data_IF_379044521357
#
_entry.id   IF_379044521357
#
_cell.length_a   1.000
_cell.length_b   1.000
_cell.length_c   1.000
_cell.angle_alpha   90.00
_cell.angle_beta   90.00
_cell.angle_gamma   90.00
#
_symmetry.space_group_name_H-M   'P 1'
#
loop_
_entity.id
_entity.type
_entity.pdbx_description
1 polymer ?
#
# COMPACT_ATOMS: atom_id res chain seq x y z
N UNK A 1 -16.93 6.09 11.81
CA UNK A 1 -15.30 5.99 11.81
C UNK A 1 -15.01 4.55 12.68
N UNK A 2 -15.19 3.23 11.74
CA UNK A 2 -14.81 1.44 12.86
C UNK A 2 -13.41 1.59 12.82
N UNK A 3 -13.10 0.86 14.10
CA UNK A 3 -12.02 0.57 14.22
C UNK A 3 -11.21 -0.85 13.66
N UNK A 4 -12.12 -1.59 13.20
CA UNK A 4 -12.06 -3.12 13.02
C UNK A 4 -12.21 -2.89 11.45
N UNK A 5 -12.85 -2.21 10.86
CA UNK A 5 -12.63 -1.53 9.21
C UNK A 5 -10.87 -1.61 8.93
N UNK A 6 -10.47 -0.28 9.95
CA UNK A 6 -8.77 -0.12 9.57
C UNK A 6 -8.18 -0.83 10.38
N UNK A 7 -8.14 -2.20 11.14
CA UNK A 7 -7.60 -3.17 11.01
C UNK A 7 -7.38 -4.08 10.31
N UNK A 8 -8.73 -4.36 9.59
CA UNK A 8 -8.94 -5.10 8.25
C UNK A 8 -8.09 -4.51 7.27
N UNK A 9 -8.01 -3.40 6.56
CA UNK A 9 -7.47 -2.52 5.51
C UNK A 9 -5.77 -2.61 6.00
N UNK A 10 -5.37 -2.57 6.86
CA UNK A 10 -3.88 -2.55 7.71
C UNK A 10 -3.40 -4.09 7.39
N UNK A 11 -3.83 -5.11 8.00
CA UNK A 11 -3.46 -6.44 7.64
C UNK A 11 -3.83 -6.68 6.19
N UNK A 12 -4.54 -6.24 5.22
CA UNK A 12 -4.86 -6.90 3.70
C UNK A 12 -3.72 -5.62 3.22
N UNK A 13 -3.43 -5.04 3.14
CA UNK A 13 -2.20 -4.08 2.44
C UNK A 13 -0.49 -4.16 2.49
N UNK A 14 -0.98 -4.61 4.22
CA UNK A 14 0.93 -4.76 4.58
C UNK A 14 1.24 -6.51 5.04
N UNK A 15 -0.29 -7.34 5.07
CA UNK A 15 0.17 -8.82 5.26
C UNK A 15 -0.08 -9.63 4.05
N UNK A 16 -1.14 -9.29 3.65
CA UNK A 16 -2.27 -9.89 2.51
C UNK A 16 -2.04 -9.62 0.81
N UNK A 17 -1.94 -8.51 0.42
CA UNK A 17 -1.53 -8.27 -0.91
C UNK A 17 -0.27 -8.68 -1.38
N UNK A 18 -0.37 -8.94 -2.50
CA UNK A 18 0.82 -9.74 -3.74
C UNK A 18 2.25 -8.60 -2.97
N UNK A 19 1.38 -7.31 -3.25
CA UNK A 19 2.42 -6.35 -3.52
C UNK A 19 2.91 -5.27 -2.35
N UNK A 20 2.95 -6.76 -0.97
CA UNK A 20 3.04 -5.96 0.11
C UNK A 20 4.58 -5.07 0.43
N UNK A 21 5.38 -6.49 -0.18
CA UNK A 21 6.95 -5.72 -0.51
C UNK A 21 7.34 -4.56 -1.01
N UNK A 22 6.37 -4.26 -2.05
CA UNK A 22 6.77 -3.02 -2.80
C UNK A 22 6.33 -1.52 -1.96
N UNK A 23 7.42 -0.65 -2.16
CA UNK A 23 6.60 0.49 -1.59
C UNK A 23 6.16 1.35 -2.60
N UNK A 24 5.13 2.40 -2.10
CA UNK A 24 5.22 3.57 -2.98
C UNK A 24 6.19 4.51 -2.74
N UNK A 25 6.08 5.65 -2.83
CA UNK A 25 6.47 7.20 -2.62
C UNK A 25 7.17 7.43 -1.25
N UNK A 26 6.49 6.88 -0.53
CA UNK A 26 7.13 7.08 1.36
C UNK A 26 7.89 5.98 1.62
N UNK A 27 8.23 5.14 0.83
CA UNK A 27 9.50 4.08 0.57
C UNK A 27 8.75 2.99 1.92
N UNK A 28 8.22 2.86 2.87
CA UNK A 28 7.47 2.33 3.57
C UNK A 28 7.05 0.39 2.91
N UNK A 29 7.26 0.00 3.23
CA UNK A 29 7.07 -1.64 3.21
C UNK A 29 7.23 -2.56 4.02
N UNK A 30 6.98 -3.93 4.89
CA UNK A 30 7.30 -4.77 5.24
C UNK A 30 7.80 -4.48 6.46
N UNK A 31 6.33 -3.81 6.91
CA UNK A 31 6.15 -3.31 8.38
C UNK A 31 6.23 -4.18 9.84
N UNK A 32 6.62 -4.33 10.73
CA UNK A 32 6.58 -4.47 12.01
C UNK A 32 5.10 -4.98 12.66
N UNK A 33 4.97 -5.05 13.62
CA UNK A 33 3.73 -5.72 14.41
C UNK A 33 3.46 -4.47 15.09
N UNK A 34 4.29 -3.76 15.78
CA UNK A 34 3.94 -2.08 16.20
C UNK A 34 3.88 -1.47 15.02
N UNK A 35 4.14 -1.23 14.17
CA UNK A 35 4.01 0.15 12.99
C UNK A 35 2.58 -0.25 12.17
N UNK A 36 2.44 -1.78 12.30
CA UNK A 36 1.18 -1.83 11.44
C UNK A 36 0.01 -1.48 12.38
N UNK A 37 -0.10 -1.92 13.78
CA UNK A 37 -0.86 -0.71 14.90
C UNK A 37 -1.06 0.55 14.93
N UNK A 38 0.52 1.49 14.45
CA UNK A 38 0.56 2.59 14.29
C UNK A 38 -0.27 2.98 13.07
N UNK A 39 -0.34 2.37 12.09
CA UNK A 39 -0.66 2.45 10.71
C UNK A 39 -2.13 2.26 10.82
N UNK A 40 -2.52 1.52 11.71
CA UNK A 40 -4.52 1.37 11.62
C UNK A 40 -5.16 2.57 12.90
N UNK A 41 -4.02 2.77 13.87
CA UNK A 41 -4.34 4.33 14.45
C UNK A 41 -4.44 5.50 13.70
N UNK A 42 -3.38 5.54 12.35
CA UNK A 42 -3.30 6.90 11.91
C UNK A 42 -3.78 7.06 10.66
N UNK A 43 -4.63 5.77 10.42
CA UNK A 43 -5.49 5.91 8.76
C UNK A 43 -6.29 6.52 8.65
N UNK A 44 -6.74 7.73 8.43
CA UNK A 44 -7.78 8.48 7.69
C UNK A 44 -8.78 8.55 6.90
N UNK A 45 -9.80 8.69 6.30
CA UNK A 45 -10.73 8.29 5.39
C UNK A 45 -10.72 9.34 4.48
N UNK A 46 -9.95 10.70 4.78
CA UNK A 46 -9.85 12.06 4.31
C UNK A 46 -8.84 12.42 4.34
N UNK A 47 -7.50 11.76 4.09
CA UNK A 47 -6.31 12.27 3.69
C UNK A 47 -5.99 12.97 2.74
N UNK A 48 -4.97 14.07 2.71
CA UNK A 48 -4.12 14.79 1.17
C UNK A 48 -3.71 13.24 0.28
N UNK A 49 -4.03 13.59 -0.34
CA UNK A 49 -3.04 12.42 -1.47
C UNK A 49 -2.07 12.80 -1.91
N UNK A 50 -0.67 11.66 -2.05
CA UNK A 50 0.15 12.10 -2.66
C UNK A 50 0.41 10.93 -3.88
N UNK A 51 1.11 11.77 -4.41
CA UNK A 51 1.58 11.06 -5.94
C UNK A 51 1.79 9.67 -6.10
N UNK A 52 1.43 8.62 -7.09
CA UNK A 52 1.91 7.04 -6.91
C UNK A 52 2.77 6.77 -7.20
N UNK A 53 3.77 5.96 -7.08
CA UNK A 53 5.08 5.24 -8.02
C UNK A 53 4.33 4.30 -8.94
N UNK A 54 4.80 4.94 -10.15
CA UNK A 54 4.92 4.38 -11.31
C UNK A 54 5.83 3.20 -11.48
N UNK A 55 5.53 1.69 -11.92
CA UNK A 55 6.31 0.86 -12.23
C UNK A 55 5.61 0.13 -13.83
N UNK A 56 6.50 0.28 -14.60
CA UNK A 56 6.04 -1.13 -16.19
C UNK A 56 6.47 -2.13 -15.10
N UNK A 57 5.31 -2.71 -15.89
CA UNK A 57 5.39 -4.48 -15.82
C UNK A 57 4.83 -5.13 -16.72
N UNK A 58 5.95 -6.01 -17.54
CA UNK A 58 5.70 -7.23 -19.26
C UNK A 58 4.45 -7.93 -19.08
N UNK A 59 3.53 -7.43 -19.83
CA UNK A 59 2.48 -8.59 -20.50
C UNK A 59 3.14 -9.93 -20.28
N UNK A 60 2.37 -10.85 -19.78
CA UNK A 60 2.74 -12.14 -20.32
C UNK A 60 2.85 -12.22 -22.05
N UNK A 61 3.60 -13.19 -22.62
CA UNK A 61 3.38 -13.35 -24.00
C UNK A 61 3.50 -12.18 -25.03
N UNK A 62 4.31 -10.83 -24.77
CA UNK A 62 4.63 -9.58 -25.61
C UNK A 62 5.09 -9.14 -25.06
N UNK A 63 5.68 -8.12 -25.75
CA UNK A 63 6.96 -7.07 -25.82
C UNK A 63 6.18 -5.56 -24.86
N UNK A 64 5.32 -5.82 -24.71
CA UNK A 64 4.31 -4.85 -23.99
C UNK A 64 4.74 -4.26 -22.60
N UNK A 65 4.47 -3.05 -22.19
CA UNK A 65 4.74 -3.03 -20.78
C UNK A 65 2.83 -2.63 -20.50
N UNK A 66 2.48 -2.63 -18.84
CA UNK A 66 1.06 -1.99 -18.63
C UNK A 66 2.02 -1.63 -17.26
N UNK A 67 1.35 -0.44 -17.02
CA UNK A 67 1.96 0.89 -16.20
C UNK A 67 0.84 0.33 -14.80
N UNK A 68 1.82 -0.04 -13.64
CA UNK A 68 1.20 -0.30 -11.88
C UNK A 68 1.61 1.22 -11.57
N UNK A 69 0.01 1.24 -10.43
CA UNK A 69 0.47 2.89 -9.18
C UNK A 69 0.99 2.08 -8.33
N UNK A 70 2.11 2.31 -7.37
CA UNK A 70 1.82 1.44 -6.25
C UNK A 70 2.13 2.61 -5.50
N UNK A 71 0.68 2.52 -4.79
CA UNK A 71 0.58 3.62 -3.43
C UNK A 71 1.33 3.76 -2.33
N UNK A 72 1.23 4.73 -1.39
CA UNK A 72 2.15 4.25 -0.11
C UNK A 72 1.06 4.31 0.83
N UNK A 73 1.20 3.90 1.75
CA UNK A 73 0.54 3.29 3.20
C UNK A 73 -0.01 4.32 4.30
N UNK A 74 0.71 5.60 3.90
CA UNK A 74 0.16 6.73 5.07
C UNK A 74 1.01 7.61 4.30
N UNK A 75 -0.44 8.84 4.73
CA UNK A 75 -0.36 10.04 4.05
C UNK A 75 -0.37 11.07 5.76
#
# INVERSE_FOLDING_TARGET
KSWYAKLLATRRVTQDNRGKRTAGVDGLKSLTPPQRLRLAQTLSLSPKVHPVRRVWIPKPGTTDHRPLGIPMLYS
#
